data_IF_975982164923
#
_entry.id   IF_975982164923
#
_cell.length_a   1.000
_cell.length_b   1.000
_cell.length_c   1.000
_cell.angle_alpha   90.00
_cell.angle_beta   90.00
_cell.angle_gamma   90.00
#
_symmetry.space_group_name_H-M   'P 1'
#
loop_
_entity.id
_entity.type
_entity.pdbx_description
1 polymer ?
#
# COMPACT_ATOMS: atom_id res chain seq x y z
N UNK A 1 -21.30 -11.05 99.87
CA UNK A 1 -22.48 -11.39 98.77
C UNK A 1 -22.96 -10.03 98.23
N UNK A 2 -22.78 -9.94 96.93
CA UNK A 2 -22.88 -8.36 96.23
C UNK A 2 -22.22 -7.29 96.53
N UNK A 3 -20.84 -7.67 96.96
CA UNK A 3 -20.04 -6.46 96.22
C UNK A 3 -18.71 -6.95 95.62
N UNK A 4 -18.33 -8.08 96.09
CA UNK A 4 -16.90 -8.62 94.61
C UNK A 4 -17.18 -8.96 93.91
N UNK A 5 -18.36 -9.15 92.98
CA UNK A 5 -18.72 -9.36 91.70
C UNK A 5 -17.92 -8.71 90.45
N UNK A 6 -18.51 -7.35 90.80
CA UNK A 6 -18.54 -6.44 89.79
C UNK A 6 -17.13 -5.72 89.40
N UNK A 7 -15.86 -5.83 90.13
CA UNK A 7 -14.59 -5.49 90.15
C UNK A 7 -13.70 -6.08 89.30
N UNK A 8 -14.12 -7.18 88.20
CA UNK A 8 -13.87 -8.27 87.94
C UNK A 8 -14.41 -7.99 85.86
N UNK A 9 -15.68 -7.27 86.30
CA UNK A 9 -16.35 -7.11 85.08
C UNK A 9 -15.94 -6.11 84.11
N UNK A 10 -15.59 -5.00 84.70
CA UNK A 10 -15.08 -3.80 84.24
C UNK A 10 -13.55 -3.74 83.15
N UNK A 11 -13.14 -5.16 84.02
CA UNK A 11 -11.16 -4.90 82.67
C UNK A 11 -11.83 -6.05 81.84
N UNK A 12 -12.43 -6.34 81.55
CA UNK A 12 -12.44 -7.28 80.02
C UNK A 12 -13.44 -6.56 78.96
N UNK A 13 -13.33 -5.33 79.49
CA UNK A 13 -14.49 -4.58 78.43
C UNK A 13 -13.55 -3.13 77.37
N UNK A 14 -12.06 -3.34 78.10
CA UNK A 14 -11.74 -2.34 77.16
C UNK A 14 -10.25 -2.80 76.32
N UNK A 15 -9.76 -4.24 76.48
CA UNK A 15 -8.84 -4.84 75.99
C UNK A 15 -9.20 -5.01 74.74
N UNK A 16 -10.66 -5.07 73.71
CA UNK A 16 -10.91 -6.05 72.70
C UNK A 16 -11.25 -4.64 71.59
N UNK A 17 -11.25 -3.02 72.25
CA UNK A 17 -10.94 -1.97 70.68
C UNK A 17 -9.55 -1.42 70.46
N UNK A 18 -8.60 -2.42 70.51
CA UNK A 18 -7.67 -2.19 70.66
C UNK A 18 -6.38 -2.64 69.57
N UNK A 19 -7.48 -3.38 68.50
CA UNK A 19 -6.49 -4.01 67.77
C UNK A 19 -6.79 -4.15 66.28
N UNK A 20 -7.92 -2.93 66.11
CA UNK A 20 -8.16 -2.38 64.50
C UNK A 20 -8.38 -0.66 64.21
N UNK A 21 -6.75 -0.96 64.94
CA UNK A 21 -6.42 0.83 64.27
C UNK A 21 -4.15 0.37 63.75
N UNK A 22 -4.41 -0.62 63.17
CA UNK A 22 -2.96 -1.10 62.27
C UNK A 22 -3.16 -1.62 61.14
N UNK A 23 -3.52 -0.79 59.79
CA UNK A 23 -4.31 -1.84 58.42
C UNK A 23 -5.01 -0.51 57.89
N UNK A 24 -4.66 0.29 57.78
CA UNK A 24 -4.64 1.21 56.89
C UNK A 24 -3.32 1.37 55.74
N UNK A 25 -2.62 0.09 55.24
CA UNK A 25 -1.81 0.04 54.45
C UNK A 25 -2.23 0.53 53.09
N UNK A 26 -2.05 1.61 52.68
CA UNK A 26 -2.42 2.03 51.57
C UNK A 26 -2.28 1.02 50.74
N UNK A 27 -2.69 1.10 49.80
CA UNK A 27 -2.91 -0.21 48.31
C UNK A 27 -1.72 0.26 47.96
N UNK A 28 -0.50 -1.03 48.05
CA UNK A 28 0.90 -0.40 47.16
C UNK A 28 0.50 0.02 46.02
N UNK A 29 1.06 2.14 45.97
CA UNK A 29 1.12 2.42 44.72
C UNK A 29 1.16 1.39 43.70
N UNK A 30 -0.17 0.79 42.89
CA UNK A 30 0.97 -0.13 41.20
C UNK A 30 1.12 0.90 40.89
N UNK A 31 2.89 1.19 40.80
CA UNK A 31 3.61 1.39 39.25
C UNK A 31 2.74 1.49 38.25
N UNK A 32 1.72 2.42 37.97
CA UNK A 32 1.16 2.00 36.76
C UNK A 32 2.66 2.21 35.95
N UNK A 33 2.86 0.94 35.25
CA UNK A 33 4.14 1.08 34.17
C UNK A 33 2.90 1.85 32.95
N UNK A 34 3.53 3.42 32.93
CA UNK A 34 2.98 3.42 31.47
C UNK A 34 3.69 3.01 30.23
N UNK A 35 2.70 1.99 29.88
CA UNK A 35 2.53 1.26 28.66
C UNK A 35 2.80 1.87 27.59
N UNK A 36 2.61 3.21 27.32
CA UNK A 36 2.13 4.12 26.29
C UNK A 36 3.86 4.67 26.24
N UNK A 37 4.51 4.92 25.28
CA UNK A 37 5.60 6.12 24.96
C UNK A 37 5.55 6.35 23.19
N UNK A 38 4.55 7.67 23.92
CA UNK A 38 4.09 8.22 22.59
C UNK A 38 5.51 9.26 21.60
N UNK A 39 6.43 9.32 22.79
CA UNK A 39 7.27 10.52 22.20
C UNK A 39 8.57 9.63 21.60
N UNK A 40 9.12 8.65 22.28
CA UNK A 40 10.04 7.66 21.72
C UNK A 40 9.75 6.76 20.53
N UNK A 41 7.86 6.80 20.70
CA UNK A 41 7.49 5.83 19.78
C UNK A 41 7.48 4.59 19.71
N UNK A 42 8.02 3.67 21.09
CA UNK A 42 8.50 2.57 20.97
C UNK A 42 6.97 1.60 21.37
N UNK A 43 5.73 2.24 21.70
CA UNK A 43 4.72 1.61 22.19
C UNK A 43 3.87 2.74 21.95
N UNK A 44 2.76 2.42 21.36
CA UNK A 44 1.49 3.43 20.64
C UNK A 44 0.32 2.32 20.78
N UNK A 45 -0.27 2.90 21.68
CA UNK A 45 -1.53 2.45 22.02
C UNK A 45 -3.00 3.74 21.84
N UNK A 46 -3.09 3.98 21.80
CA UNK A 46 -3.73 5.29 21.82
C UNK A 46 -3.89 5.67 20.31
N UNK A 47 -4.99 6.53 19.77
CA UNK A 47 -5.16 7.55 18.84
C UNK A 47 -4.42 8.60 19.08
N UNK A 48 -4.07 9.29 20.66
CA UNK A 48 -4.11 10.39 20.79
C UNK A 48 -2.23 10.29 21.47
N UNK A 49 -2.20 8.91 21.48
CA UNK A 49 -0.32 8.93 21.05
C UNK A 49 0.07 9.20 19.98
N UNK A 50 -0.40 7.73 18.86
CA UNK A 50 0.12 8.24 17.77
C UNK A 50 0.19 9.64 17.19
N UNK A 51 -0.89 10.26 17.19
CA UNK A 51 -0.92 12.35 16.57
C UNK A 51 -0.14 12.15 17.72
N UNK A 52 -0.15 12.56 18.89
CA UNK A 52 1.09 13.20 19.34
C UNK A 52 2.68 13.02 18.73
N UNK A 53 2.99 11.87 18.79
CA UNK A 53 4.05 11.06 17.76
C UNK A 53 4.60 11.99 16.56
N UNK A 54 3.61 11.93 15.72
CA UNK A 54 3.76 12.59 14.46
C UNK A 54 3.77 14.02 14.79
N UNK A 55 3.22 15.27 15.75
CA UNK A 55 3.30 16.22 16.11
C UNK A 55 5.29 16.03 16.44
N UNK A 56 4.89 15.53 17.55
CA UNK A 56 6.25 15.88 18.91
C UNK A 56 7.15 14.79 18.80
N UNK A 57 7.00 13.55 18.12
CA UNK A 57 7.87 12.46 18.15
C UNK A 57 9.68 12.53 18.12
N UNK A 58 10.18 12.02 19.22
CA UNK A 58 11.60 12.24 18.98
C UNK A 58 12.35 10.97 18.29
N UNK A 59 12.30 10.51 17.95
CA UNK A 59 12.24 9.32 16.52
C UNK A 59 11.20 9.41 15.51
N UNK A 60 12.12 8.74 14.30
CA UNK A 60 11.01 8.70 13.11
C UNK A 60 10.07 7.23 13.04
N UNK A 61 10.18 6.45 13.95
CA UNK A 61 9.88 5.07 14.12
C UNK A 61 8.69 5.23 15.46
N UNK A 62 7.55 4.83 14.79
CA UNK A 62 6.27 4.53 16.06
C UNK A 62 6.13 3.28 15.55
N UNK A 63 5.60 2.56 16.76
CA UNK A 63 5.16 0.78 16.77
C UNK A 63 4.04 0.97 17.59
N UNK A 64 2.95 0.34 16.77
CA UNK A 64 1.83 0.22 17.61
C UNK A 64 1.91 -1.49 18.91
N UNK A 65 0.99 -1.31 19.65
CA UNK A 65 0.99 -1.57 20.83
C UNK A 65 -0.69 -2.43 21.02
N UNK A 66 -1.65 -1.94 20.20
CA UNK A 66 -2.89 -1.91 20.09
C UNK A 66 -3.27 -1.69 18.82
N UNK A 67 -4.68 -2.40 18.73
CA UNK A 67 -5.39 -1.61 17.26
C UNK A 67 -6.04 -0.35 17.58
N UNK A 68 -6.03 1.01 16.87
CA UNK A 68 -6.20 2.34 16.43
C UNK A 68 -7.62 2.27 16.07
N UNK A 69 -8.53 3.60 16.57
CA UNK A 69 -8.91 4.11 15.32
C UNK A 69 -8.73 5.35 15.86
N UNK A 70 -8.53 6.57 14.55
CA UNK A 70 -8.39 7.70 14.61
C UNK A 70 -9.57 8.33 14.58
N UNK A 71 -11.07 7.49 14.13
CA UNK A 71 -11.92 7.96 14.31
C UNK A 71 -12.32 9.26 13.27
N UNK A 72 -12.59 10.12 13.56
CA UNK A 72 -12.70 11.12 12.08
C UNK A 72 -11.18 11.91 11.85
N UNK A 73 -10.18 11.68 12.82
CA UNK A 73 -9.06 12.41 12.61
C UNK A 73 -8.07 11.51 11.59
N UNK A 74 -7.04 12.43 11.07
CA UNK A 74 -6.24 11.67 10.29
C UNK A 74 -4.72 12.06 10.33
N UNK A 75 -3.92 10.57 10.18
CA UNK A 75 -2.29 11.36 10.42
C UNK A 75 -1.85 12.01 9.28
N UNK A 76 -0.99 13.05 9.94
CA UNK A 76 -0.72 14.02 8.52
C UNK A 76 0.32 13.82 8.79
N UNK A 77 0.87 13.54 7.68
CA UNK A 77 2.99 13.46 7.63
C UNK A 77 3.24 14.65 6.72
N UNK A 78 3.36 16.01 7.37
CA UNK A 78 4.19 16.76 6.59
C UNK A 78 5.19 16.27 6.35
N UNK A 79 6.24 17.81 5.77
CA UNK A 79 7.90 17.96 5.51
C UNK A 79 8.40 17.61 6.57
N UNK A 80 7.88 18.09 7.50
CA UNK A 80 8.54 18.09 9.62
C UNK A 80 8.42 16.25 9.61
N UNK A 81 7.95 15.49 9.00
CA UNK A 81 7.71 13.87 9.33
C UNK A 81 7.99 13.24 8.31
N UNK A 82 8.65 14.10 7.17
CA UNK A 82 9.36 13.19 6.13
C UNK A 82 10.15 11.88 6.15
N UNK A 83 10.05 10.74 5.48
CA UNK A 83 10.35 9.04 6.02
C UNK A 83 9.91 8.65 7.45
N UNK A 84 9.08 9.15 7.86
CA UNK A 84 8.36 8.46 9.25
C UNK A 84 7.94 6.93 8.86
N UNK A 85 8.62 5.83 9.91
CA UNK A 85 8.00 4.84 10.01
C UNK A 85 7.24 4.58 10.71
N UNK A 86 5.88 3.58 10.22
CA UNK A 86 5.10 2.97 10.90
C UNK A 86 5.16 1.42 10.98
N UNK A 87 5.87 0.81 12.07
CA UNK A 87 5.48 -0.67 12.45
C UNK A 87 3.93 -1.02 12.67
N UNK A 88 3.23 -1.56 12.53
CA UNK A 88 1.76 -1.73 12.98
C UNK A 88 2.09 -3.09 13.70
N UNK A 89 2.88 -4.11 13.95
CA UNK A 89 3.22 -5.19 15.07
C UNK A 89 1.89 -5.80 14.43
N UNK A 90 1.63 -6.19 13.57
CA UNK A 90 0.55 -6.76 13.13
C UNK A 90 -0.95 -6.14 13.87
N UNK A 91 -1.03 -4.95 14.32
CA UNK A 91 -2.14 -3.99 14.78
C UNK A 91 -3.08 -3.86 13.29
N UNK A 92 -4.04 -3.29 13.86
CA UNK A 92 -4.78 -2.64 12.69
C UNK A 92 -5.17 -0.58 13.09
N UNK A 93 -5.02 -0.20 12.35
CA UNK A 93 -5.00 1.35 12.18
C UNK A 93 -6.28 1.64 11.04
N UNK A 94 -7.26 2.72 11.99
CA UNK A 94 -8.71 2.43 11.34
C UNK A 94 -8.91 3.88 11.56
N UNK A 95 -9.81 4.44 10.45
CA UNK A 95 -10.44 5.91 10.37
C UNK A 95 -11.23 6.26 9.48
N UNK A 96 -12.25 6.83 9.71
CA UNK A 96 -13.54 6.99 9.04
C UNK A 96 -13.77 8.27 8.31
N UNK A 97 -12.41 9.66 8.94
CA UNK A 97 -12.14 10.80 7.77
C UNK A 97 -12.23 10.33 6.32
N UNK A 98 -11.52 11.54 5.55
CA UNK A 98 -11.45 11.59 4.21
C UNK A 98 -10.53 10.67 3.84
N UNK A 99 -9.41 10.35 4.66
CA UNK A 99 -8.15 9.00 4.73
C UNK A 99 -7.79 9.00 6.58
N UNK A 100 -7.28 7.83 5.96
CA UNK A 100 -6.44 7.04 7.49
C UNK A 100 -5.18 7.96 7.90
N UNK A 101 -3.99 7.81 6.64
CA UNK A 101 -3.04 8.68 6.61
C UNK A 101 -2.85 10.02 5.40
N UNK A 102 -2.55 10.57 5.24
CA UNK A 102 -2.63 12.16 4.16
C UNK A 102 -1.17 12.20 4.87
N UNK A 103 -0.30 12.10 3.34
CA UNK A 103 0.84 12.54 2.94
C UNK A 103 0.75 13.85 2.30
N UNK A 104 1.48 15.12 2.68
CA UNK A 104 1.93 16.15 1.59
C UNK A 104 2.83 15.70 0.71
N UNK A 105 2.69 17.17 -0.08
CA UNK A 105 3.79 16.78 -1.42
C UNK A 105 4.90 16.60 -1.61
N UNK A 106 5.71 15.53 -2.01
CA UNK A 106 7.32 15.41 -1.72
C UNK A 106 7.05 14.56 -0.78
N UNK A 107 6.27 14.06 0.37
CA UNK A 107 6.58 13.43 1.60
C UNK A 107 6.28 11.52 1.51
N UNK A 108 7.38 10.97 2.32
CA UNK A 108 7.82 9.42 2.06
C UNK A 108 7.52 9.00 3.44
N UNK A 109 6.95 8.14 3.25
CA UNK A 109 6.49 7.19 4.75
C UNK A 109 7.04 5.36 4.36
N UNK A 110 7.61 4.87 5.23
CA UNK A 110 7.30 3.41 5.21
C UNK A 110 6.56 2.87 6.25
N UNK A 111 5.42 2.23 6.12
CA UNK A 111 4.67 1.12 6.67
C UNK A 111 5.18 -0.35 6.38
N UNK A 112 4.89 -0.83 8.03
CA UNK A 112 5.06 -2.53 8.33
C UNK A 112 4.23 -2.90 9.18
N UNK A 113 3.97 -4.73 8.20
CA UNK A 113 2.76 -5.59 9.51
C UNK A 113 1.48 -4.51 9.93
N UNK A 114 0.88 -4.45 9.26
CA UNK A 114 -0.06 -3.59 9.38
C UNK A 114 -1.19 -3.70 8.36
N UNK A 115 -2.74 -3.37 9.08
CA UNK A 115 -3.84 -3.51 8.01
C UNK A 115 -4.62 -2.17 8.37
N UNK A 116 -4.34 -1.54 7.38
CA UNK A 116 -5.31 0.35 7.15
C UNK A 116 -6.86 -0.17 6.83
N UNK A 117 -8.08 0.58 7.96
CA UNK A 117 -8.60 0.55 7.24
C UNK A 117 -9.53 1.86 7.31
N UNK A 118 -9.82 2.27 6.01
CA UNK A 118 -9.87 3.71 6.03
C UNK A 118 -11.91 3.98 5.09
N UNK A 119 -12.82 4.50 6.43
CA UNK A 119 -13.68 5.10 5.66
C UNK A 119 -14.04 5.76 4.49
N UNK A 120 -13.42 6.35 4.09
CA UNK A 120 -12.67 7.26 2.35
C UNK A 120 -12.03 6.23 1.75
N UNK A 121 -10.46 7.07 1.77
CA UNK A 121 -9.27 6.38 1.33
C UNK A 121 -8.34 5.70 2.51
N UNK A 122 -7.54 4.29 1.93
CA UNK A 122 -6.49 4.35 3.42
C UNK A 122 -5.51 5.37 3.18
N UNK A 123 -4.91 5.50 2.39
CA UNK A 123 -4.09 6.84 2.01
C UNK A 123 -4.54 7.77 1.24
N UNK A 124 -4.41 8.85 1.71
CA UNK A 124 -4.91 9.83 0.44
C UNK A 124 -3.09 10.90 0.44
N UNK A 125 -3.06 10.89 -0.85
CA UNK A 125 -1.97 12.19 -1.04
C UNK A 125 -2.07 13.59 -1.97
N UNK A 126 -1.18 14.42 -1.51
CA UNK A 126 -1.82 15.65 -1.80
C UNK A 126 -1.29 16.34 -3.30
N UNK A 127 -0.23 15.74 -3.48
CA UNK A 127 0.58 15.44 -4.60
C UNK A 127 1.63 14.78 -4.48
N UNK A 128 2.83 14.67 -5.27
CA UNK A 128 3.82 13.35 -5.69
C UNK A 128 4.14 12.72 -4.27
N UNK A 129 4.29 11.81 -3.99
CA UNK A 129 4.64 10.84 -2.34
C UNK A 129 5.17 9.25 -2.62
N UNK A 130 5.94 8.97 -1.57
CA UNK A 130 6.87 7.87 -1.41
C UNK A 130 5.71 6.94 -0.77
N UNK A 131 5.68 5.59 -0.62
CA UNK A 131 4.98 4.45 0.21
C UNK A 131 5.88 3.33 0.19
N UNK A 132 7.07 3.24 1.43
CA UNK A 132 7.39 1.96 0.98
C UNK A 132 6.65 0.77 2.59
N UNK A 133 7.22 -0.05 2.14
CA UNK A 133 6.75 -1.32 3.36
C UNK A 133 6.60 -2.97 2.87
N UNK A 134 6.32 -3.51 4.11
CA UNK A 134 6.49 -4.69 4.33
C UNK A 134 5.10 -5.32 4.85
N UNK A 135 4.50 -6.56 4.20
CA UNK A 135 3.47 -6.84 5.20
C UNK A 135 2.25 -5.82 5.44
N UNK A 136 2.14 -5.28 4.28
CA UNK A 136 0.97 -3.66 4.49
C UNK A 136 -0.15 -4.10 3.60
N UNK A 137 -1.18 -4.33 4.28
CA UNK A 137 -2.70 -4.27 3.33
C UNK A 137 -3.19 -2.75 3.58
N UNK A 138 -3.92 -2.25 2.90
CA UNK A 138 -4.21 -0.59 2.58
C UNK A 138 -5.71 -1.13 2.27
N UNK A 139 -6.71 -0.85 3.24
CA UNK A 139 -8.43 -1.35 2.51
C UNK A 139 -9.27 0.68 2.55
N UNK A 140 -9.12 0.65 1.77
CA UNK A 140 -10.35 1.35 1.56
C UNK A 140 -11.48 1.48 1.57
N UNK A 141 -12.79 2.14 1.60
CA UNK A 141 -14.23 2.23 1.26
C UNK A 141 -13.78 2.51 -0.23
N UNK A 142 -13.66 3.86 -0.62
CA UNK A 142 -13.43 4.59 -1.91
C UNK A 142 -12.31 4.11 -2.36
N UNK A 143 -11.20 4.56 -2.13
CA UNK A 143 -9.87 4.10 -2.28
C UNK A 143 -8.82 3.56 -1.62
N UNK A 144 -8.11 2.02 -1.82
CA UNK A 144 -6.90 1.64 -0.71
C UNK A 144 -6.11 3.10 -1.12
N UNK A 145 -5.34 3.58 -2.00
CA UNK A 145 -4.53 4.52 -2.43
C UNK A 145 -5.24 5.59 -3.59
N UNK A 146 -5.36 7.52 -2.95
CA UNK A 146 -5.26 8.21 -3.65
C UNK A 146 -4.66 9.13 -3.86
N UNK A 147 -3.93 9.80 -5.18
CA UNK A 147 -2.93 10.64 -4.89
C UNK A 147 -3.56 11.60 -6.22
N UNK A 148 -3.00 12.82 -6.11
CA UNK A 148 -3.55 14.20 -6.96
C UNK A 148 -1.95 14.13 -8.15
N UNK A 149 -1.08 13.34 -7.02
CA UNK A 149 0.37 13.42 -7.96
C UNK A 149 1.03 12.12 -8.79
N UNK A 150 1.80 12.02 -8.59
CA UNK A 150 2.94 10.56 -8.81
C UNK A 150 2.60 9.80 -7.65
N UNK A 151 2.41 8.59 -7.46
CA UNK A 151 3.15 7.64 -6.23
C UNK A 151 4.24 6.93 -6.66
N UNK A 152 5.44 6.97 -5.61
CA UNK A 152 6.38 5.78 -6.10
C UNK A 152 6.40 4.77 -4.90
N UNK A 153 6.19 3.68 -5.12
CA UNK A 153 6.33 1.88 -4.25
C UNK A 153 7.65 2.39 -4.59
N UNK A 154 8.74 2.47 -2.89
CA UNK A 154 9.87 1.99 -3.01
C UNK A 154 10.76 0.86 -3.10
N UNK A 155 11.66 0.67 -3.56
CA UNK A 155 12.06 -0.24 -3.48
C UNK A 155 12.33 -1.47 -2.26
N UNK A 156 12.00 -3.02 -3.00
CA UNK A 156 11.96 -3.95 -2.21
C UNK A 156 10.66 -3.62 -1.11
N UNK A 157 9.86 -2.96 -1.17
CA UNK A 157 8.24 -2.78 -1.18
C UNK A 157 7.39 -3.75 -1.11
N UNK A 158 6.48 -4.95 -0.44
CA UNK A 158 5.44 -5.40 -0.76
C UNK A 158 4.11 -4.89 -0.54
N UNK A 159 2.95 -3.77 -1.12
CA UNK A 159 1.97 -3.46 -0.78
C UNK A 159 0.66 -3.84 -1.25
N UNK A 160 -0.08 -4.35 -0.82
CA UNK A 160 -1.34 -4.51 -0.87
C UNK A 160 -2.30 -3.27 -0.81
N UNK A 161 -3.22 -2.54 -1.97
CA UNK A 161 -4.45 -2.12 -2.21
C UNK A 161 -5.33 -2.16 -1.95
N UNK A 162 -6.58 -2.01 -1.73
CA UNK A 162 -7.96 -2.77 -1.78
C UNK A 162 -9.16 -1.87 -1.58
N UNK A 163 -9.64 -1.46 -2.68
CA UNK A 163 -11.42 -0.98 -2.55
C UNK A 163 -12.69 -1.73 -1.91
N UNK A 164 -13.47 -1.24 -1.52
CA UNK A 164 -14.57 -1.74 -1.40
C UNK A 164 -15.55 -1.08 -2.57
N UNK A 165 -15.63 -0.37 -3.14
CA UNK A 165 -16.48 0.49 -3.75
C UNK A 165 -15.54 0.83 -5.12
N UNK A 166 -14.49 2.00 -4.80
CA UNK A 166 -13.93 2.20 -5.90
C UNK A 166 -12.52 1.71 -6.50
N UNK A 167 -11.52 2.57 -6.20
CA UNK A 167 -9.97 1.79 -6.53
C UNK A 167 -9.02 0.95 -5.75
N UNK A 168 -8.48 0.17 -6.19
CA UNK A 168 -7.25 -0.11 -5.73
C UNK A 168 -6.47 0.78 -5.17
N UNK A 169 -5.58 1.62 -6.27
CA UNK A 169 -5.05 2.82 -6.77
C UNK A 169 -5.80 3.83 -7.74
N UNK A 170 -6.15 5.14 -6.91
CA UNK A 170 -5.70 6.36 -8.47
C UNK A 170 -4.78 7.40 -8.28
N UNK A 171 -4.17 7.65 -9.60
CA UNK A 171 -3.20 8.49 -9.37
C UNK A 171 -2.87 9.45 -10.70
N UNK A 172 -2.26 10.58 -10.41
CA UNK A 172 -1.56 10.80 -12.00
C UNK A 172 -0.34 10.44 -12.62
N UNK A 173 0.17 9.67 -11.80
CA UNK A 173 1.04 8.46 -12.58
C UNK A 173 1.77 7.65 -11.22
N UNK A 174 2.57 6.95 -11.77
CA UNK A 174 3.02 5.21 -10.66
C UNK A 174 4.29 4.85 -11.04
N UNK A 175 5.09 5.08 -10.23
CA UNK A 175 6.26 4.59 -10.20
C UNK A 175 6.73 3.39 -9.25
N UNK A 176 7.26 2.10 -9.56
CA UNK A 176 7.48 0.83 -8.87
C UNK A 176 9.02 0.77 -8.83
N UNK A 177 9.52 1.15 -7.87
CA UNK A 177 11.01 0.97 -7.70
C UNK A 177 11.46 -0.89 -7.94
N UNK A 178 12.95 -0.72 -7.92
CA UNK A 178 13.52 -2.17 -7.73
C UNK A 178 13.17 -3.03 -6.81
N UNK A 179 12.47 -4.33 -7.32
CA UNK A 179 12.14 -5.45 -6.15
C UNK A 179 10.94 -5.31 -5.70
N UNK A 180 10.30 -4.27 -5.84
CA UNK A 180 9.22 -3.61 -5.24
C UNK A 180 7.77 -4.13 -6.28
N UNK A 181 6.33 -4.29 -5.35
CA UNK A 181 5.10 -5.32 -5.67
C UNK A 181 4.06 -3.97 -4.89
N UNK A 182 3.45 -3.99 -6.12
CA UNK A 182 1.96 -3.45 -5.80
C UNK A 182 1.03 -4.45 -6.20
N UNK A 183 -0.01 -4.90 -5.73
CA UNK A 183 -0.70 -5.66 -5.69
C UNK A 183 -2.52 -4.62 -5.23
N UNK A 184 -3.09 -4.79 -6.64
CA UNK A 184 -4.17 -3.34 -6.39
C UNK A 184 -5.97 -4.20 -7.12
N UNK A 185 -6.25 -3.93 -5.99
CA UNK A 185 -7.77 -4.19 -6.52
C UNK A 185 -8.90 -3.09 -6.30
N UNK A 186 -10.08 -3.72 -6.71
CA UNK A 186 -10.96 -2.33 -6.58
C UNK A 186 -12.52 -2.38 -7.44
N UNK A 187 -13.38 -2.57 -7.18
CA UNK A 187 -14.78 -3.01 -7.97
C UNK A 187 -14.70 -1.67 -9.33
N UNK A 188 -14.08 -0.81 -9.50
CA UNK A 188 -14.04 0.31 -10.05
C UNK A 188 -12.68 -0.31 -11.15
N UNK A 189 -11.92 -1.21 -10.71
CA UNK A 189 -10.59 -1.42 -11.00
C UNK A 189 -9.38 -1.39 -10.15
N UNK A 190 -8.34 -2.04 -10.10
CA UNK A 190 -7.58 -2.58 -9.63
C UNK A 190 -6.44 -1.12 -9.27
N UNK A 191 -5.84 -0.50 -10.66
CA UNK A 191 -5.06 0.45 -10.89
C UNK A 191 -5.54 1.70 -11.97
N UNK A 192 -5.49 3.02 -11.89
CA UNK A 192 -6.40 3.64 -12.86
C UNK A 192 -4.84 5.51 -12.67
N UNK A 193 -4.61 5.30 -13.39
CA UNK A 193 -3.27 6.00 -13.62
C UNK A 193 -3.81 6.89 -15.06
N UNK A 194 -3.73 8.16 -14.88
CA UNK A 194 -4.16 9.02 -15.87
C UNK A 194 -2.76 9.70 -16.48
N UNK A 195 -1.87 9.59 -16.39
CA UNK A 195 -0.33 9.58 -16.76
C UNK A 195 0.39 8.12 -16.84
N UNK A 196 1.67 8.49 -17.02
CA UNK A 196 2.49 7.24 -17.00
C UNK A 196 2.27 6.49 -15.85
N UNK A 197 3.38 4.95 -15.99
CA UNK A 197 3.32 4.00 -15.57
C UNK A 197 4.71 3.44 -15.55
N UNK A 198 5.52 3.46 -14.88
CA UNK A 198 7.24 2.50 -14.61
C UNK A 198 7.01 1.58 -13.85
N UNK A 199 7.48 0.31 -13.89
CA UNK A 199 8.23 -0.89 -13.31
C UNK A 199 9.70 -1.24 -13.33
N UNK A 200 10.25 -0.87 -12.51
CA UNK A 200 11.32 -0.90 -12.54
C UNK A 200 12.02 -2.39 -12.69
N UNK A 201 13.21 -2.51 -12.67
CA UNK A 201 13.77 -4.27 -12.88
C UNK A 201 13.68 -4.88 -11.23
N UNK A 202 12.83 -6.59 -11.56
CA UNK A 202 12.47 -7.04 -10.78
C UNK A 202 10.97 -6.38 -9.87
N UNK A 203 10.69 -5.46 -10.38
CA UNK A 203 9.39 -4.75 -9.31
C UNK A 203 8.35 -5.76 -10.28
N UNK A 204 6.86 -5.58 -9.23
CA UNK A 204 5.72 -6.57 -9.93
C UNK A 204 4.54 -5.51 -9.21
N UNK A 205 4.02 -4.91 -10.80
CA UNK A 205 2.61 -4.26 -11.08
C UNK A 205 1.61 -5.56 -11.18
N UNK A 206 0.71 -5.82 -9.89
CA UNK A 206 -0.61 -6.71 -9.94
C UNK A 206 -1.82 -6.03 -10.26
N UNK A 207 -2.88 -6.17 -11.28
CA UNK A 207 -4.00 -4.97 -10.60
C UNK A 207 -5.34 -6.32 -11.33
N UNK A 208 -6.15 -5.90 -10.38
CA UNK A 208 -7.14 -6.81 -10.64
C UNK A 208 -8.97 -6.13 -10.01
N UNK A 209 -9.37 -6.55 -11.30
CA UNK A 209 -10.81 -6.59 -10.75
C UNK A 209 -11.85 -7.76 -10.71
N UNK A 210 -13.14 -7.60 -10.47
CA UNK A 210 -14.14 -8.74 -10.73
C UNK A 210 -15.37 -8.22 -11.49
N UNK A 211 -15.26 -6.87 -11.83
CA UNK A 211 -16.22 -5.96 -12.18
C UNK A 211 -16.38 -5.55 -13.76
N UNK A 212 -17.24 -4.26 -14.35
CA UNK A 212 -17.34 -4.22 -15.31
C UNK A 212 -16.32 -2.76 -15.96
N UNK A 213 -15.25 -2.74 -14.99
CA UNK A 213 -14.47 -2.18 -15.47
C UNK A 213 -12.77 -2.49 -15.69
N UNK A 214 -11.83 -1.47 -16.34
CA UNK A 214 -10.57 -2.25 -16.75
C UNK A 214 -9.71 -2.52 -15.45
N UNK A 215 -9.33 -3.88 -15.31
CA UNK A 215 -8.18 -4.14 -13.86
C UNK A 215 -6.83 -2.77 -13.72
N UNK A 216 -6.60 -3.02 -15.20
CA UNK A 216 -5.84 -1.29 -14.94
C UNK A 216 -6.05 -0.36 -16.18
N UNK A 217 -5.83 0.86 -15.58
CA UNK A 217 -5.80 1.89 -16.71
C UNK A 217 -4.63 2.68 -16.86
N UNK A 218 -3.86 3.25 -17.66
CA UNK A 218 -2.93 3.70 -18.08
C UNK A 218 -2.80 5.07 -19.02
N UNK A 219 -3.05 6.07 -18.88
CA UNK A 219 -3.90 7.04 -19.73
C UNK A 219 -2.42 7.84 -20.36
N UNK A 220 -1.18 7.55 -19.90
CA UNK A 220 0.06 7.18 -20.54
C UNK A 220 0.76 6.28 -20.87
N UNK A 221 2.19 6.35 -21.02
CA UNK A 221 3.27 4.96 -21.09
C UNK A 221 3.17 4.17 -20.37
N UNK A 222 3.01 2.81 -20.59
CA UNK A 222 3.51 1.83 -19.31
C UNK A 222 4.90 1.78 -20.06
N UNK A 223 5.76 1.78 -18.91
CA UNK A 223 7.35 1.19 -18.95
C UNK A 223 7.58 0.39 -18.27
N UNK A 224 7.81 -1.17 -18.77
CA UNK A 224 8.64 -2.57 -18.07
C UNK A 224 9.90 -2.87 -18.45
N UNK A 225 10.81 -2.67 -17.39
CA UNK A 225 11.95 -2.98 -17.44
C UNK A 225 12.38 -4.27 -16.91
N UNK A 226 13.92 -4.79 -17.23
CA UNK A 226 14.70 -6.06 -17.05
C UNK A 226 13.94 -6.98 -15.89
N UNK A 227 13.04 -8.24 -16.07
CA UNK A 227 12.69 -9.08 -15.01
C UNK A 227 11.64 -8.14 -14.09
N UNK A 228 10.99 -6.71 -14.70
CA UNK A 228 9.63 -6.34 -13.86
C UNK A 228 8.50 -7.26 -14.79
N UNK A 229 7.30 -7.37 -14.05
CA UNK A 229 6.11 -8.23 -14.06
C UNK A 229 4.78 -7.41 -14.29
N UNK A 230 4.04 -7.45 -15.07
CA UNK A 230 2.75 -6.76 -14.60
C UNK A 230 1.40 -8.46 -15.00
N UNK A 231 0.60 -8.38 -14.12
CA UNK A 231 -0.30 -8.83 -13.92
C UNK A 231 -1.66 -7.91 -13.78
N UNK A 232 -2.55 -8.10 -15.06
CA UNK A 232 -3.41 -7.88 -15.13
C UNK A 232 -5.10 -8.78 -15.74
N UNK A 233 -5.74 -8.99 -14.35
CA UNK A 233 -6.61 -9.79 -14.56
C UNK A 233 -8.12 -8.95 -14.34
N UNK A 234 -9.01 -9.23 -15.18
CA UNK A 234 -10.32 -8.72 -15.12
C UNK A 234 -11.01 -9.88 -15.05
N UNK A 235 -11.72 -10.37 -14.57
CA UNK A 235 -13.33 -11.51 -13.95
C UNK A 235 -14.59 -11.55 -14.57
N UNK A 236 -14.77 -9.85 -14.71
CA UNK A 236 -15.87 -9.55 -15.45
C UNK A 236 -15.66 -9.52 -16.47
N UNK A 237 -16.21 -8.60 -17.08
CA UNK A 237 -16.74 -8.36 -18.74
C UNK A 237 -15.78 -7.55 -19.42
N UNK A 238 -14.91 -6.61 -19.15
CA UNK A 238 -13.75 -5.62 -19.70
C UNK A 238 -12.55 -6.01 -19.76
N UNK A 239 -11.21 -4.83 -20.05
CA UNK A 239 -10.76 -5.41 -20.34
C UNK A 239 -9.40 -5.70 -19.11
N UNK A 240 -8.62 -6.85 -19.14
CA UNK A 240 -7.73 -6.83 -18.21
C UNK A 240 -6.59 -5.31 -18.08
N UNK A 241 -6.17 -5.28 -18.78
CA UNK A 241 -5.76 -3.77 -19.27
C UNK A 241 -6.30 -2.97 -20.68
N UNK A 242 -6.42 -1.43 -20.23
CA UNK A 242 -6.44 -0.69 -20.90
C UNK A 242 -5.27 0.48 -20.80
N UNK A 243 -4.49 0.46 -22.44
CA UNK A 243 -3.45 1.58 -21.91
C UNK A 243 -2.84 2.07 -23.12
N UNK A 244 -2.34 3.83 -22.96
CA UNK A 244 -2.04 4.36 -24.22
C UNK A 244 -1.16 4.02 -25.42
N UNK A 245 0.44 3.65 -24.30
CA UNK A 245 1.30 3.11 -25.41
C UNK A 245 2.01 1.86 -24.10
N UNK A 246 2.62 1.03 -24.81
CA UNK A 246 3.31 0.38 -23.85
C UNK A 246 5.51 -0.02 -24.71
N UNK A 247 5.67 0.47 -23.53
CA UNK A 247 7.37 -0.10 -23.51
C UNK A 247 7.54 -0.69 -22.59
N UNK A 248 8.48 -1.51 -23.48
CA UNK A 248 9.50 -2.99 -23.17
C UNK A 248 10.88 -2.98 -23.47
N UNK A 249 12.07 -3.06 -22.00
CA UNK A 249 13.00 -2.99 -21.84
C UNK A 249 13.43 -4.18 -21.22
N UNK A 250 14.13 -5.26 -22.17
CA UNK A 250 14.54 -6.25 -21.39
C UNK A 250 13.72 -7.77 -21.26
N UNK A 251 14.09 -8.15 -20.57
CA UNK A 251 12.98 -9.87 -20.49
C UNK A 251 12.02 -9.51 -19.43
N UNK A 252 10.86 -9.16 -19.94
CA UNK A 252 9.48 -8.47 -19.11
C UNK A 252 8.48 -9.97 -18.68
N UNK A 253 7.81 -10.19 -17.48
CA UNK A 253 6.73 -10.88 -18.06
C UNK A 253 5.55 -9.80 -18.13
N UNK A 254 4.50 -10.54 -18.83
CA UNK A 254 2.96 -9.99 -18.58
C UNK A 254 2.02 -11.02 -18.82
N UNK A 255 1.23 -10.83 -17.77
CA UNK A 255 0.26 -11.55 -17.40
C UNK A 255 -1.44 -11.00 -17.95
N UNK A 256 -2.22 -11.07 -18.56
CA UNK A 256 -3.24 -10.22 -19.08
C UNK A 256 -4.42 -11.26 -19.48
N UNK A 257 -5.31 -10.86 -18.68
CA UNK A 257 -6.68 -11.38 -18.74
C UNK A 257 -7.48 -10.43 -18.55
N UNK A 258 -9.02 -10.74 -19.82
CA UNK A 258 -10.13 -9.57 -19.73
C UNK A 258 -11.23 -10.85 -19.72
N UNK A 259 -12.56 -10.39 -19.83
CA UNK A 259 -13.52 -10.62 -20.66
C UNK A 259 -13.43 -11.59 -21.46
N UNK A 260 -14.67 -12.08 -21.98
CA UNK A 260 -14.76 -12.92 -23.16
C UNK A 260 -15.07 -11.90 -24.30
N UNK A 261 -15.83 -10.67 -24.53
CA UNK A 261 -15.72 -9.96 -24.89
C UNK A 261 -14.76 -8.77 -25.27
N UNK A 262 -13.87 -8.86 -24.43
CA UNK A 262 -12.86 -7.68 -24.49
C UNK A 262 -11.70 -8.11 -24.67
N UNK A 263 -10.51 -7.98 -24.49
CA UNK A 263 -9.34 -8.05 -24.36
C UNK A 263 -8.45 -8.29 -23.17
N UNK A 264 -6.77 -9.18 -23.33
CA UNK A 264 -6.42 -9.09 -22.01
C UNK A 264 -5.32 -7.68 -21.79
N UNK A 265 -5.03 -7.37 -22.86
CA UNK A 265 -4.15 -6.27 -23.17
C UNK A 265 -5.08 -5.22 -24.39
N UNK A 266 -5.77 -3.88 -24.01
CA UNK A 266 -6.37 -3.54 -24.96
C UNK A 266 -5.19 -1.69 -25.44
N UNK A 267 -4.76 -1.36 -26.49
CA UNK A 267 -3.66 -0.77 -26.46
C UNK A 267 -4.14 0.29 -27.76
N UNK A 268 -4.19 1.98 -27.36
CA UNK A 268 -4.41 2.89 -28.20
C UNK A 268 -3.39 2.82 -29.56
N UNK A 269 -1.83 2.87 -29.20
CA UNK A 269 -0.79 2.99 -29.90
C UNK A 269 0.25 1.56 -29.53
N UNK A 270 0.46 0.74 -30.68
CA UNK A 270 1.56 -0.08 -30.46
C UNK A 270 2.80 0.29 -31.77
N UNK A 271 4.14 0.80 -31.42
CA UNK A 271 4.78 1.51 -32.84
C UNK A 271 6.02 0.19 -32.86
N UNK A 272 6.47 -0.46 -31.94
CA UNK A 272 6.88 -1.64 -32.46
C UNK A 272 6.53 -2.40 -32.18
N UNK A 273 7.04 -3.53 -32.82
CA UNK A 273 7.59 -5.21 -32.52
C UNK A 273 8.32 -5.30 -31.26
N UNK A 274 7.50 -5.59 -30.32
CA UNK A 274 7.67 -6.32 -28.99
C UNK A 274 8.14 -8.03 -28.53
N UNK A 275 8.77 -8.13 -27.53
CA UNK A 275 7.93 -10.22 -27.45
C UNK A 275 8.23 -9.85 -26.15
N UNK A 276 7.16 -10.86 -25.07
CA UNK A 276 7.09 -10.89 -23.63
C UNK A 276 7.02 -12.21 -23.58
N UNK A 277 7.36 -12.63 -22.01
CA UNK A 277 7.09 -13.57 -21.53
C UNK A 277 5.71 -13.61 -21.07
N UNK A 278 4.79 -14.61 -20.60
CA UNK A 278 3.77 -14.94 -20.60
C UNK A 278 2.47 -15.01 -21.23
N UNK A 279 1.28 -14.90 -20.93
CA UNK A 279 0.37 -14.64 -22.05
C UNK A 279 -0.74 -13.33 -21.80
N UNK A 280 -1.68 -13.64 -22.73
CA UNK A 280 -2.78 -12.37 -22.85
C UNK A 280 -4.15 -13.42 -23.09
N UNK A 281 -4.86 -13.56 -22.46
CA UNK A 281 -6.49 -13.78 -22.83
C UNK A 281 -7.62 -12.45 -22.36
N UNK A 282 -8.42 -12.98 -23.47
CA UNK A 282 -8.35 -12.87 -24.77
C UNK A 282 -6.62 -12.08 -25.55
N UNK A 283 -6.58 -12.26 -26.77
CA UNK A 283 -5.41 -12.03 -27.92
C UNK A 283 -5.78 -10.64 -27.48
N UNK A 284 -4.24 -9.43 -27.44
CA UNK A 284 -3.93 -8.07 -28.08
C UNK A 284 -5.35 -7.56 -28.12
N UNK A 285 -5.74 -6.21 -28.21
CA UNK A 285 -5.92 -5.17 -29.82
C UNK A 285 -5.63 -3.95 -29.52
N UNK A 286 -5.54 -3.77 -30.80
CA UNK A 286 -4.86 -2.16 -30.85
C UNK A 286 -5.69 -1.46 -31.94
N UNK A 287 -5.73 -0.33 -31.21
CA UNK A 287 -6.52 0.75 -32.53
C UNK A 287 -5.71 1.00 -33.43
N UNK A 288 -4.29 1.53 -33.02
CA UNK A 288 -3.28 1.96 -33.90
C UNK A 288 -2.17 1.94 -33.79
N UNK A 289 -1.32 2.07 -34.75
CA UNK A 289 0.19 1.80 -35.19
C UNK A 289 0.62 0.61 -35.75
N UNK A 290 1.95 -0.07 -36.17
CA UNK A 290 1.98 -1.10 -37.37
C UNK A 290 3.12 -1.87 -36.04
N UNK A 291 3.26 -2.10 -35.13
CA UNK A 291 4.02 -2.74 -34.39
C UNK A 291 2.73 -4.03 -34.23
N UNK A 292 3.46 -5.06 -32.87
CA UNK A 292 2.51 -6.02 -32.44
C UNK A 292 3.31 -6.70 -31.28
N UNK A 293 2.65 -7.50 -30.36
CA UNK A 293 3.10 -8.19 -29.44
C UNK A 293 3.17 -9.49 -29.66
N UNK A 294 4.19 -10.60 -29.45
CA UNK A 294 4.55 -11.63 -29.44
C UNK A 294 4.69 -12.36 -27.70
N UNK A 295 4.06 -12.93 -27.72
CA UNK A 295 4.33 -13.94 -26.43
C UNK A 295 4.92 -15.41 -26.70
N UNK A 296 5.94 -15.03 -25.30
CA UNK A 296 6.51 -16.39 -25.74
C UNK A 296 6.45 -17.27 -24.36
N UNK A 297 7.09 -18.29 -23.99
CA UNK A 297 6.62 -19.43 -22.87
C UNK A 297 7.54 -19.19 -21.64
N UNK A 298 8.54 -18.41 -22.36
CA UNK A 298 10.20 -18.37 -21.86
C UNK A 298 11.23 -17.28 -21.83
N UNK A 299 12.28 -17.27 -21.38
CA UNK A 299 13.13 -16.13 -21.44
C UNK A 299 14.14 -16.28 -22.96
N UNK A 300 14.48 -17.77 -22.89
CA UNK A 300 15.59 -18.15 -23.86
C UNK A 300 14.34 -18.40 -25.03
N UNK A 301 13.49 -18.09 -25.67
CA UNK A 301 12.45 -18.19 -27.04
C UNK A 301 12.27 -16.41 -27.00
N UNK A 302 12.88 -15.61 -26.27
CA UNK A 302 12.71 -13.95 -26.43
C UNK A 302 13.90 -13.88 -27.99
N UNK A 303 13.11 -13.29 -28.94
CA UNK A 303 14.12 -13.20 -30.39
C UNK A 303 14.86 -11.68 -29.71
N UNK A 304 16.16 -11.65 -30.89
CA UNK A 304 16.81 -10.59 -30.45
C UNK A 304 15.79 -9.42 -30.98
N UNK A 305 16.41 -7.66 -30.82
CA UNK A 305 16.25 -7.24 -30.91
C UNK A 305 15.93 -6.90 -32.84
N UNK A 306 16.75 -7.12 -33.27
CA UNK A 306 17.06 -7.14 -34.82
C UNK A 306 16.27 -8.26 -35.64
N UNK A 307 15.50 -9.36 -34.75
CA UNK A 307 14.81 -10.24 -35.20
C UNK A 307 13.62 -9.58 -35.31
N UNK A 308 13.24 -8.94 -34.11
CA UNK A 308 11.76 -7.98 -34.22
C UNK A 308 11.28 -7.06 -34.91
N UNK A 309 12.41 -6.43 -35.02
CA UNK A 309 12.23 -5.05 -35.74
C UNK A 309 13.67 -4.76 -36.67
N UNK A 310 13.86 -5.49 -38.06
CA UNK A 310 14.75 -5.60 -39.25
C UNK A 310 14.84 -4.29 -39.54
N UNK A 311 16.29 -3.46 -39.28
CA UNK A 311 16.58 -2.36 -40.15
C UNK A 311 16.81 -2.76 -41.39
N UNK A 312 16.28 -1.74 -42.47
CA UNK A 312 16.09 -2.30 -43.63
C UNK A 312 17.34 -1.99 -43.92
N UNK A 313 18.24 -2.80 -45.33
CA UNK A 313 20.22 -2.30 -45.74
C UNK A 313 19.68 -1.08 -46.05
N UNK A 314 20.77 -0.35 -45.59
CA UNK A 314 21.71 1.18 -45.96
C UNK A 314 21.65 1.01 -48.05
N UNK A 315 21.18 1.77 -48.38
CA UNK A 315 21.16 1.80 -50.13
C UNK A 315 23.00 1.39 -50.67
N UNK A 316 23.67 0.76 -50.69
CA UNK A 316 24.61 0.22 -51.73
C UNK A 316 24.65 1.97 -52.32
N UNK A 317 26.10 2.51 -51.66
CA UNK A 317 26.01 4.01 -52.64
C UNK A 317 26.47 3.44 -54.40
N UNK A 318 25.95 3.84 -55.13
CA UNK A 318 25.63 3.72 -56.65
C UNK A 318 27.09 4.35 -57.11
N UNK A 319 27.72 3.11 -57.31
CA UNK A 319 29.41 4.00 -58.45
C UNK A 319 28.72 5.40 -59.57
N UNK A 320 28.96 6.23 -58.97
CA UNK A 320 28.72 6.94 -60.14
C UNK A 320 29.68 6.72 -61.49
N UNK A 321 28.82 7.00 -63.08
CA UNK A 321 29.67 6.58 -64.09
C UNK A 321 30.80 7.10 -64.53
#
# INVERSE_FOLDING_TARGET
MRRLVYQIISLLSVSLCAAFLAGCGGEPEQTKVDLADAIGGSSIVTASDLLAFVERGESSTAKLSADISLENEMLRITKARDGLVLDGNGFTLSGAGDCVIRLDEGCSMVIKNITIHGGSDAIGCLGNAAIGGENVRLIGVGNGIRAAGTITVLSGSSIESEANIGMGITASGLYIEENASLAAKGPMGGVNMSGEIQVAGGGELAAYTEENYNALKCGGTLTLKDGSKLIAENLGEYHGAELMDLDVDGAVTIQAKGGENAAGLFLFEQRENIAVIGSCNPKPRFESGKGSITFVDSAEKLPSPEELNPVAPSPTPTEAP
#
